data_IF_306821304083
#
_entry.id   IF_306821304083
#
_cell.length_a   1.000
_cell.length_b   1.000
_cell.length_c   1.000
_cell.angle_alpha   90.00
_cell.angle_beta   90.00
_cell.angle_gamma   90.00
#
_symmetry.space_group_name_H-M   'P 1'
#
loop_
_entity.id
_entity.type
_entity.pdbx_description
1 polymer ?
#
# COMPACT_ATOMS: atom_id res chain seq x y z
N UNK A 1 -22.03 -18.79 0.91
CA UNK A 1 -21.50 -17.24 -0.19
C UNK A 1 -21.48 -17.18 -1.47
N UNK A 2 -21.07 -18.08 -2.54
CA UNK A 2 -21.48 -18.26 -3.80
C UNK A 2 -23.03 -18.39 -4.13
N UNK A 3 -23.85 -18.40 -3.58
CA UNK A 3 -25.19 -18.70 -3.92
C UNK A 3 -26.21 -17.46 -3.84
N UNK A 4 -25.33 -16.35 -2.43
CA UNK A 4 -26.27 -15.30 -2.11
C UNK A 4 -26.06 -14.15 -3.31
N UNK A 5 -27.00 -12.94 -2.87
CA UNK A 5 -26.71 -11.95 -4.00
C UNK A 5 -25.60 -11.19 -3.94
N UNK A 6 -24.60 -10.99 -3.02
CA UNK A 6 -23.09 -10.60 -3.11
C UNK A 6 -22.22 -10.91 -4.07
N UNK A 7 -22.13 -12.87 -3.96
CA UNK A 7 -21.48 -13.55 -4.68
C UNK A 7 -22.15 -13.39 -5.76
N UNK A 8 -23.35 -13.48 -6.12
CA UNK A 8 -23.76 -13.23 -7.74
C UNK A 8 -23.42 -12.39 -8.57
N UNK A 9 -23.50 -10.97 -7.59
CA UNK A 9 -22.93 -9.66 -7.68
C UNK A 9 -21.70 -9.90 -8.47
N UNK A 10 -20.94 -9.96 -7.55
CA UNK A 10 -19.04 -10.10 -7.16
C UNK A 10 -18.67 -11.00 -8.93
N UNK A 11 -19.73 -12.19 -9.38
CA UNK A 11 -19.40 -13.07 -9.99
C UNK A 11 -19.73 -11.91 -11.26
N UNK A 12 -20.32 -11.40 -11.93
CA UNK A 12 -20.92 -10.36 -12.89
C UNK A 12 -19.80 -9.58 -13.33
N UNK A 13 -18.63 -9.00 -12.37
CA UNK A 13 -17.66 -8.30 -12.42
C UNK A 13 -16.48 -8.83 -12.19
N UNK A 14 -16.31 -10.05 -12.12
CA UNK A 14 -15.01 -10.72 -11.53
C UNK A 14 -14.04 -10.40 -12.38
N UNK A 15 -14.24 -10.48 -13.87
CA UNK A 15 -12.87 -10.26 -14.67
C UNK A 15 -12.27 -8.79 -14.82
N UNK A 16 -13.05 -7.88 -14.34
CA UNK A 16 -12.88 -6.15 -14.81
C UNK A 16 -11.34 -6.00 -14.23
N UNK A 17 -10.97 -6.25 -13.18
CA UNK A 17 -9.84 -6.49 -12.13
C UNK A 17 -8.20 -7.14 -13.28
N UNK A 18 -8.85 -8.55 -13.58
CA UNK A 18 -8.23 -9.30 -14.14
C UNK A 18 -7.54 -8.53 -16.00
N UNK A 19 -8.90 -8.39 -16.26
CA UNK A 19 -8.38 -7.42 -17.51
C UNK A 19 -7.90 -6.28 -17.70
N UNK A 20 -8.03 -5.39 -16.56
CA UNK A 20 -7.35 -3.99 -16.08
C UNK A 20 -5.51 -4.27 -15.98
N UNK A 21 -5.44 -5.35 -14.94
CA UNK A 21 -4.02 -5.60 -14.82
C UNK A 21 -3.09 -5.99 -15.76
N UNK A 22 -3.55 -6.99 -16.77
CA UNK A 22 -2.61 -7.73 -18.06
C UNK A 22 -3.07 -6.67 -19.55
N UNK A 23 -4.27 -6.15 -19.39
CA UNK A 23 -3.99 -5.21 -20.67
C UNK A 23 -4.23 -3.39 -20.50
N UNK A 24 -3.28 -3.27 -19.59
CA UNK A 24 -3.84 -2.08 -18.96
C UNK A 24 -4.74 -0.98 -18.99
N UNK A 25 -4.65 0.33 -18.74
CA UNK A 25 -5.86 1.07 -18.27
C UNK A 25 -6.97 1.01 -19.77
N UNK A 26 -6.68 1.69 -20.41
CA UNK A 26 -7.31 1.66 -21.83
C UNK A 26 -8.10 0.45 -22.62
N UNK A 27 -6.95 -0.63 -22.65
CA UNK A 27 -7.78 -1.51 -23.39
C UNK A 27 -8.38 -2.68 -22.11
N UNK A 28 -7.79 -2.99 -20.96
CA UNK A 28 -8.37 -3.74 -19.71
C UNK A 28 -9.70 -3.06 -19.55
N UNK A 29 -10.10 -1.37 -19.39
CA UNK A 29 -10.82 -1.31 -19.02
C UNK A 29 -11.87 -1.40 -19.84
N UNK A 30 -11.68 -1.45 -21.17
CA UNK A 30 -12.73 -1.19 -21.78
C UNK A 30 -13.25 -2.90 -22.28
N UNK A 31 -12.34 -3.68 -22.18
CA UNK A 31 -12.43 -5.60 -21.95
C UNK A 31 -13.47 -5.83 -20.76
N UNK A 32 -13.25 -5.57 -20.00
CA UNK A 32 -13.88 -5.18 -18.49
C UNK A 32 -14.79 -4.62 -18.95
N UNK A 33 -15.57 -3.71 -19.10
CA UNK A 33 -16.56 -2.90 -19.25
C UNK A 33 -17.53 -3.59 -20.37
N UNK A 34 -16.87 -4.23 -21.37
CA UNK A 34 -17.58 -5.85 -22.41
C UNK A 34 -17.89 -6.66 -21.56
N UNK A 35 -17.15 -7.72 -20.86
CA UNK A 35 -17.74 -8.76 -20.20
C UNK A 35 -18.38 -8.34 -19.27
N UNK A 36 -18.29 -7.17 -18.25
CA UNK A 36 -19.09 -6.91 -17.25
C UNK A 36 -20.91 -6.73 -18.02
N UNK A 37 -20.60 -6.09 -19.05
CA UNK A 37 -21.86 -5.83 -19.46
C UNK A 37 -22.75 -7.65 -20.21
N UNK A 38 -22.08 -7.81 -20.88
CA UNK A 38 -22.27 -9.47 -20.84
C UNK A 38 -22.91 -10.44 -20.47
N UNK A 39 -21.78 -10.13 -19.08
CA UNK A 39 -22.71 -10.95 -17.87
C UNK A 39 -23.83 -10.51 -17.05
N UNK A 40 -24.14 -9.35 -17.20
CA UNK A 40 -25.21 -8.70 -16.40
C UNK A 40 -25.95 -8.55 -16.93
N UNK A 41 -26.34 -8.57 -18.62
CA UNK A 41 -27.62 -8.76 -19.21
C UNK A 41 -27.67 -10.25 -20.17
N UNK A 42 -26.87 -11.48 -20.66
CA UNK A 42 -26.63 -12.33 -20.91
C UNK A 42 -26.53 -13.55 -20.52
N UNK A 43 -25.94 -13.05 -18.82
CA UNK A 43 -25.26 -14.30 -18.09
C UNK A 43 -24.16 -14.85 -18.76
N UNK A 44 -23.37 -13.90 -19.91
CA UNK A 44 -22.30 -14.30 -20.59
C UNK A 44 -21.23 -13.81 -20.28
N UNK A 45 -19.86 -14.48 -20.16
CA UNK A 45 -18.52 -13.60 -20.04
C UNK A 45 -17.63 -14.38 -20.96
N UNK A 46 -17.56 -13.91 -22.84
CA UNK A 46 -16.40 -14.18 -23.47
C UNK A 46 -14.90 -15.03 -22.63
N UNK A 47 -14.34 -14.39 -21.71
CA UNK A 47 -13.12 -14.44 -21.10
C UNK A 47 -13.16 -15.59 -19.85
N UNK A 48 -14.52 -15.95 -19.76
CA UNK A 48 -14.24 -17.45 -18.72
C UNK A 48 -13.69 -16.52 -17.22
N UNK A 49 -13.55 -17.09 -16.57
CA UNK A 49 -12.90 -16.31 -15.24
C UNK A 49 -11.52 -16.77 -15.39
N UNK A 50 -11.10 -15.22 -15.03
CA UNK A 50 -9.45 -14.67 -15.08
C UNK A 50 -9.28 -15.31 -13.65
N UNK A 51 -7.67 -15.58 -13.62
CA UNK A 51 -6.62 -15.61 -12.35
C UNK A 51 -5.93 -13.73 -12.28
N UNK A 52 -5.66 -13.50 -11.11
CA UNK A 52 -4.62 -12.53 -11.27
C UNK A 52 -3.23 -12.98 -11.49
N UNK A 53 -2.25 -12.17 -12.03
CA UNK A 53 -1.29 -12.77 -12.10
C UNK A 53 0.11 -12.71 -11.05
N UNK A 54 0.46 -11.98 -10.71
CA UNK A 54 1.52 -11.72 -9.11
C UNK A 54 0.44 -11.38 -8.41
N UNK A 55 1.05 -11.49 -6.88
CA UNK A 55 0.60 -11.15 -5.70
C UNK A 55 1.20 -9.35 -5.80
N UNK A 56 0.48 -8.52 -5.03
CA UNK A 56 1.24 -6.96 -4.77
C UNK A 56 2.40 -7.04 -4.59
N UNK A 57 3.09 -7.44 -3.42
CA UNK A 57 4.46 -7.06 -3.09
C UNK A 57 5.14 -7.85 -4.10
N UNK A 58 4.76 -8.51 -4.93
CA UNK A 58 5.99 -9.18 -5.79
C UNK A 58 5.84 -8.47 -7.49
N UNK A 59 5.13 -7.38 -7.35
CA UNK A 59 5.44 -6.35 -8.41
C UNK A 59 6.04 -5.04 -8.60
N UNK A 60 6.55 -4.80 -7.53
CA UNK A 60 7.47 -4.27 -7.45
C UNK A 60 9.17 -4.52 -7.93
N UNK A 61 9.50 -2.99 -8.90
CA UNK A 61 10.84 -3.60 -9.48
C UNK A 61 12.21 -2.88 -9.14
N UNK A 62 12.99 -2.90 -8.75
CA UNK A 62 14.45 -2.38 -8.49
C UNK A 62 14.37 -1.00 -8.90
N UNK A 63 14.55 0.25 -7.85
CA UNK A 63 14.45 1.26 -8.01
C UNK A 63 15.49 1.66 -9.28
N UNK A 64 16.43 0.96 -9.14
CA UNK A 64 17.56 1.09 -10.48
C UNK A 64 16.93 1.02 -11.96
N UNK A 65 15.86 0.52 -12.11
CA UNK A 65 14.98 0.34 -12.90
C UNK A 65 14.05 1.71 -13.89
N UNK A 66 14.32 2.85 -12.97
CA UNK A 66 12.98 3.88 -12.84
C UNK A 66 13.48 5.39 -12.64
N UNK A 67 13.26 6.16 -13.29
CA UNK A 67 13.17 7.92 -12.52
C UNK A 67 12.44 7.92 -11.67
N UNK A 68 13.31 8.78 -10.50
CA UNK A 68 12.69 9.30 -9.83
C UNK A 68 11.22 10.18 -9.85
N UNK A 69 10.02 10.29 -9.28
CA UNK A 69 9.05 10.85 -9.48
C UNK A 69 9.23 12.11 -8.32
N UNK A 70 9.26 13.78 -8.98
CA UNK A 70 9.19 14.71 -8.53
C UNK A 70 7.87 15.04 -8.14
N UNK A 71 7.72 15.03 -7.27
CA UNK A 71 6.20 15.38 -6.21
C UNK A 71 6.30 16.94 -6.11
N UNK A 72 5.04 17.75 -6.71
CA UNK A 72 5.23 19.10 -5.81
C UNK A 72 4.87 19.38 -4.81
N UNK A 73 5.47 20.54 -4.17
CA UNK A 73 5.28 20.57 -2.61
C UNK A 73 3.85 20.49 -2.44
N UNK A 74 3.24 20.50 -1.50
CA UNK A 74 1.91 20.96 -1.10
C UNK A 74 1.79 22.72 -0.84
N UNK A 75 0.56 22.88 -1.25
CA UNK A 75 0.44 24.61 -1.10
C UNK A 75 -0.58 24.44 -0.14
N UNK A 76 -0.85 23.71 0.76
CA UNK A 76 -2.05 24.55 2.09
C UNK A 76 -3.12 24.09 1.73
N UNK A 77 -3.55 24.49 0.75
CA UNK A 77 -4.79 24.48 0.14
C UNK A 77 -5.92 23.39 -0.27
N UNK A 78 -5.06 22.79 -1.43
CA UNK A 78 -5.72 21.64 -2.38
C UNK A 78 -5.10 20.76 -1.88
N UNK A 79 -3.70 20.97 -1.55
CA UNK A 79 -3.10 20.04 -1.26
C UNK A 79 -2.10 19.62 0.07
N UNK A 80 -1.96 19.03 0.67
CA UNK A 80 -1.21 19.17 2.01
C UNK A 80 -0.01 18.37 2.59
N UNK A 81 0.57 18.46 2.99
CA UNK A 81 1.52 17.70 4.20
C UNK A 81 1.27 16.08 4.44
N UNK A 82 1.94 15.45 5.14
CA UNK A 82 0.98 13.95 4.88
C UNK A 82 0.80 13.91 6.80
N UNK A 83 1.37 14.85 7.51
CA UNK A 83 1.72 14.47 8.91
C UNK A 83 0.18 15.92 9.51
N UNK A 84 -0.30 16.83 8.95
CA UNK A 84 -1.41 17.56 8.82
C UNK A 84 -2.69 16.67 8.29
N UNK A 85 -2.16 15.69 7.65
CA UNK A 85 -3.32 14.59 7.42
C UNK A 85 -3.11 13.39 7.92
N UNK A 86 -2.55 13.07 8.67
CA UNK A 86 -2.35 12.35 9.75
C UNK A 86 -3.24 13.16 11.03
N UNK A 87 -3.29 14.60 11.34
CA UNK A 87 -3.80 15.08 12.18
C UNK A 87 -4.80 14.79 12.39
N UNK A 88 -5.51 15.09 11.03
CA UNK A 88 -7.10 14.70 11.17
C UNK A 88 -7.28 13.58 10.69
N UNK A 89 -7.07 12.39 11.05
CA UNK A 89 -7.56 11.03 11.25
C UNK A 89 -7.46 11.39 12.65
N UNK A 90 -7.14 11.78 13.80
CA UNK A 90 -6.64 11.42 15.34
C UNK A 90 -6.52 10.71 15.64
N UNK A 91 -5.79 9.87 15.05
CA UNK A 91 -5.02 8.65 15.62
C UNK A 91 -4.25 9.17 16.39
N UNK A 92 -4.25 7.89 17.69
CA UNK A 92 -2.56 7.83 18.36
C UNK A 92 -3.14 6.45 19.39
N UNK A 93 -1.83 6.74 19.81
CA UNK A 93 -1.36 5.25 21.02
C UNK A 93 -0.89 5.41 21.49
N UNK A 94 -0.81 4.29 22.50
CA UNK A 94 0.22 4.96 23.98
C UNK A 94 1.56 4.90 23.48
N UNK A 95 2.52 5.77 23.97
CA UNK A 95 3.66 5.95 24.02
C UNK A 95 4.88 4.93 24.12
N UNK A 96 4.17 3.72 25.24
CA UNK A 96 4.84 2.99 25.99
C UNK A 96 4.41 1.51 25.63
N UNK A 97 3.69 1.55 24.89
CA UNK A 97 3.01 0.11 23.85
C UNK A 97 4.00 -0.93 22.94
N UNK A 98 4.34 -2.27 23.04
CA UNK A 98 5.10 -3.08 22.38
C UNK A 98 4.89 -2.36 20.66
N UNK A 99 5.50 -1.66 19.97
CA UNK A 99 5.56 -1.35 18.34
C UNK A 99 4.69 -2.94 17.86
N UNK A 100 3.45 -2.42 17.13
CA UNK A 100 2.63 -3.55 16.52
C UNK A 100 2.87 -3.59 14.93
N UNK A 101 4.11 -3.34 14.56
CA UNK A 101 4.63 -3.10 13.44
C UNK A 101 5.98 -4.06 13.32
N UNK A 102 5.82 -5.32 13.20
CA UNK A 102 6.97 -6.50 13.58
C UNK A 102 8.06 -6.65 12.43
N UNK A 103 9.39 -6.41 12.49
CA UNK A 103 9.93 -6.09 11.73
C UNK A 103 10.64 -7.54 11.40
N UNK A 104 10.22 -8.63 10.38
CA UNK A 104 11.58 -9.80 10.51
C UNK A 104 12.57 -9.77 10.84
N UNK A 105 13.47 -9.49 9.43
CA UNK A 105 14.59 -9.29 9.60
C UNK A 105 14.97 -7.74 9.19
N UNK A 106 15.80 -6.89 9.96
CA UNK A 106 16.14 -6.00 10.07
C UNK A 106 17.64 -5.35 9.17
N UNK A 107 17.98 -7.10 9.29
CA UNK A 107 19.19 -6.55 7.82
C UNK A 107 17.98 -6.88 6.56
N UNK A 108 17.64 -7.26 6.34
CA UNK A 108 16.49 -7.76 5.19
C UNK A 108 16.13 -6.36 4.68
N UNK A 109 15.35 -5.59 5.53
CA UNK A 109 15.00 -4.61 6.02
C UNK A 109 15.40 -3.48 5.06
N UNK A 110 17.21 -3.04 5.52
CA UNK A 110 18.30 -2.88 4.58
C UNK A 110 19.00 -3.16 3.57
N UNK A 111 19.23 -4.68 3.44
CA UNK A 111 19.64 -5.02 2.47
C UNK A 111 18.74 -4.92 1.11
N UNK A 112 17.60 -4.95 1.01
CA UNK A 112 16.72 -5.18 -0.22
C UNK A 112 15.37 -3.99 0.35
N UNK A 113 14.69 -3.69 0.94
CA UNK A 113 13.25 -2.53 1.14
C UNK A 113 14.54 -1.28 0.73
N UNK A 114 15.44 -1.17 1.68
CA UNK A 114 16.41 -0.30 1.38
C UNK A 114 17.02 0.17 0.09
N UNK A 115 17.79 -0.38 -0.06
CA UNK A 115 18.94 -0.78 -1.33
C UNK A 115 19.04 -1.31 -2.51
N UNK A 116 17.60 -2.23 -2.44
CA UNK A 116 17.28 -2.31 -3.94
C UNK A 116 16.03 -1.60 -4.28
N UNK A 117 15.30 -1.29 -3.12
CA UNK A 117 13.64 -0.76 -3.97
C UNK A 117 13.64 0.97 -3.22
N UNK A 118 15.03 1.78 -2.93
CA UNK A 118 15.23 2.87 -2.19
C UNK A 118 13.74 3.32 -1.17
N UNK A 119 13.38 2.87 -0.12
CA UNK A 119 12.69 2.56 0.78
C UNK A 119 11.72 3.02 0.12
N UNK A 120 10.40 1.43 -0.35
CA UNK A 120 8.84 2.12 -0.69
C UNK A 120 8.17 2.06 0.94
N UNK A 121 8.33 1.69 1.83
CA UNK A 121 7.60 1.78 3.04
C UNK A 121 7.36 3.61 3.54
N UNK A 122 8.49 4.28 2.77
CA UNK A 122 8.36 6.01 3.18
C UNK A 122 7.61 6.64 2.13
N UNK A 123 7.02 5.97 0.93
CA UNK A 123 6.24 6.29 0.26
C UNK A 123 4.80 6.00 0.11
N UNK A 124 4.34 4.54 0.38
CA UNK A 124 3.50 3.71 0.07
C UNK A 124 2.39 3.95 1.63
N UNK A 125 3.21 4.00 2.80
CA UNK A 125 2.87 3.98 3.94
C UNK A 125 1.85 5.44 4.03
N UNK A 126 0.01 5.47 4.40
CA UNK A 126 -0.50 6.96 3.75
C UNK A 126 -0.28 7.67 5.23
N UNK A 127 0.62 7.24 6.44
CA UNK A 127 0.74 7.78 7.61
C UNK A 127 2.15 8.36 8.01
N UNK A 128 2.96 8.08 7.38
CA UNK A 128 4.60 8.57 7.92
C UNK A 128 4.83 7.78 8.64
N UNK A 129 4.62 6.77 8.68
CA UNK A 129 5.07 5.47 9.78
C UNK A 129 6.75 5.16 9.99
N UNK A 130 7.07 5.24 8.40
CA UNK A 130 8.61 4.31 8.28
C UNK A 130 9.40 5.58 8.06
N UNK A 131 10.16 5.41 8.17
CA UNK A 131 11.22 6.52 7.82
C UNK A 131 12.81 5.65 7.86
N UNK A 132 13.35 6.02 6.99
CA UNK A 132 15.09 5.98 6.19
C UNK A 132 15.85 7.20 7.01
N UNK A 133 17.15 7.09 8.13
CA UNK A 133 17.27 8.50 8.26
C UNK A 133 18.94 8.34 8.67
N UNK A 134 19.43 9.01 8.25
CA UNK A 134 21.23 8.85 8.24
C UNK A 134 21.41 8.97 9.94
N UNK A 135 22.81 9.26 10.28
CA UNK A 135 23.06 9.42 11.45
C UNK A 135 22.90 10.75 12.02
N UNK A 136 22.72 11.76 11.37
CA UNK A 136 22.38 13.09 11.42
C UNK A 136 20.72 13.40 11.56
N UNK A 137 19.85 12.31 11.22
CA UNK A 137 18.69 12.38 11.52
C UNK A 137 18.06 12.76 9.91
N UNK A 138 18.65 13.12 8.87
CA UNK A 138 18.15 13.48 7.87
C UNK A 138 17.71 12.45 6.86
N UNK A 139 16.26 12.92 5.76
CA UNK A 139 15.66 11.54 5.19
C UNK A 139 16.89 10.89 4.21
N UNK A 140 17.15 9.53 4.31
CA UNK A 140 17.83 8.63 3.47
C UNK A 140 17.13 7.42 2.79
N UNK A 141 16.26 7.60 2.51
CA UNK A 141 15.61 6.81 1.64
C UNK A 141 16.19 6.60 0.35
N UNK A 142 17.32 6.79 -0.03
CA UNK A 142 18.14 6.57 -1.09
C UNK A 142 19.29 5.32 -1.26
N UNK A 143 19.17 4.48 -2.23
CA UNK A 143 20.46 3.31 -2.12
C UNK A 143 21.51 3.82 -2.15
N UNK A 144 21.91 5.43 -2.52
CA UNK A 144 22.97 5.64 -2.41
C UNK A 144 23.31 5.81 -0.86
N UNK A 145 22.84 6.21 -0.22
CA UNK A 145 22.98 6.45 1.37
C UNK A 145 23.50 5.79 2.17
N UNK A 146 24.52 6.24 2.83
CA UNK A 146 25.18 5.10 3.99
C UNK A 146 25.15 5.71 5.17
N UNK A 147 25.01 4.46 6.37
CA UNK A 147 25.35 4.41 7.50
C UNK A 147 23.47 5.07 8.50
N UNK A 148 22.76 4.38 7.54
CA UNK A 148 20.93 4.42 7.56
C UNK A 148 20.61 3.79 8.29
N UNK A 149 19.66 4.02 9.46
CA UNK A 149 18.84 3.41 10.50
C UNK A 149 16.98 3.48 10.03
N UNK A 150 16.57 2.36 10.02
CA UNK A 150 15.10 2.05 9.84
C UNK A 150 14.44 2.61 11.35
N UNK A 151 13.39 3.94 10.78
CA UNK A 151 12.70 4.23 12.00
C UNK A 151 10.69 4.16 12.31
N UNK A 152 10.63 3.46 13.35
CA UNK A 152 8.95 2.99 13.31
C UNK A 152 7.81 4.35 14.09
N UNK A 153 7.71 5.24 13.71
CA UNK A 153 6.86 5.91 14.32
C UNK A 153 5.22 5.29 14.49
N UNK A 154 5.06 4.03 15.19
CA UNK A 154 3.92 3.55 15.33
C UNK A 154 2.76 4.05 16.02
N UNK A 155 2.19 5.12 16.35
CA UNK A 155 2.09 6.32 16.67
C UNK A 155 1.21 6.90 15.79
N UNK A 156 1.41 7.26 14.50
CA UNK A 156 1.20 7.52 13.46
C UNK A 156 0.12 6.76 12.72
N UNK A 157 0.20 5.27 13.16
CA UNK A 157 -0.69 4.40 12.36
C UNK A 157 -1.93 4.67 12.07
N UNK A 158 -2.18 4.08 10.98
CA UNK A 158 -3.31 4.17 10.75
C UNK A 158 -4.43 3.07 10.20
N UNK A 159 -3.76 1.70 10.47
CA UNK A 159 -4.44 0.49 10.30
C UNK A 159 -4.94 0.27 9.05
N UNK A 160 -4.45 0.80 8.19
CA UNK A 160 -4.41 0.45 6.68
C UNK A 160 -3.77 -0.72 5.91
N UNK A 161 -3.73 -1.26 6.69
CA UNK A 161 -2.56 -2.89 6.26
C UNK A 161 -1.75 -2.73 4.87
N UNK A 162 -1.44 -1.37 4.41
CA UNK A 162 -1.03 -1.28 3.40
C UNK A 162 1.07 -1.82 3.51
N UNK A 163 1.41 -1.39 4.74
CA UNK A 163 2.72 -2.25 4.93
C UNK A 163 2.79 -3.54 4.87
N UNK A 164 2.21 -4.32 5.76
CA UNK A 164 1.94 -5.98 5.38
C UNK A 164 1.16 -6.32 4.09
N UNK A 165 0.88 -5.87 3.07
CA UNK A 165 0.41 -6.29 1.87
C UNK A 165 1.57 -5.89 0.70
N UNK A 166 2.25 -4.60 0.95
CA UNK A 166 3.28 -4.24 -0.31
C UNK A 166 4.82 -4.30 -0.19
N UNK A 167 4.69 -4.30 1.14
CA UNK A 167 6.37 -4.83 1.80
C UNK A 167 7.23 -5.74 0.69
N UNK A 168 8.45 -5.68 0.01
CA UNK A 168 8.68 -6.27 -1.43
C UNK A 168 8.80 -7.51 -0.70
N UNK A 169 9.30 -7.54 0.57
CA UNK A 169 10.05 -8.97 1.07
C UNK A 169 9.17 -9.33 2.08
N UNK A 170 7.89 -9.20 2.66
CA UNK A 170 6.78 -9.91 3.41
C UNK A 170 7.34 -9.78 4.83
N UNK A 171 8.11 -8.21 5.14
CA UNK A 171 9.36 -8.74 6.28
C UNK A 171 8.35 -7.80 7.61
N UNK A 172 7.31 -6.96 6.98
CA UNK A 172 6.87 -6.44 8.29
C UNK A 172 5.03 -6.86 8.38
N UNK A 173 5.41 -7.70 9.58
CA UNK A 173 3.97 -8.31 10.01
C UNK A 173 3.39 -6.77 10.89
N UNK A 174 1.99 -7.30 10.35
CA UNK A 174 0.89 -6.11 11.21
C UNK A 174 0.34 -6.99 12.34
N UNK A 175 0.47 -6.10 13.74
CA UNK A 175 -0.59 -6.98 14.79
C UNK A 175 -1.22 -6.03 15.03
N UNK A 176 -2.43 -6.44 15.52
CA UNK A 176 -3.15 -5.28 16.48
C UNK A 176 -2.37 -5.03 17.68
N UNK A 177 -2.31 -3.23 17.69
CA UNK A 177 -2.42 -2.77 19.31
C UNK A 177 -3.08 -3.09 20.32
N UNK A 178 -3.11 -2.19 21.75
CA UNK A 178 -3.78 -2.08 22.10
C UNK A 178 -5.59 -2.10 22.37
N UNK A 179 -6.59 -2.29 22.74
CA UNK A 179 -7.74 -1.88 22.14
C UNK A 179 -8.02 -1.03 22.29
N UNK A 180 -8.59 -0.06 21.20
CA UNK A 180 -9.00 1.57 21.65
C UNK A 180 -8.38 2.27 21.04
N UNK A 181 -7.23 1.90 20.72
CA UNK A 181 -6.34 2.88 19.90
C UNK A 181 -6.39 2.92 18.24
N UNK A 182 -5.64 3.85 17.30
CA UNK A 182 -5.64 4.33 16.24
C UNK A 182 -6.29 5.22 15.63
N UNK A 183 -6.86 5.35 14.17
CA UNK A 183 -7.84 6.41 14.10
C UNK A 183 -9.15 6.44 14.39
N UNK A 184 -9.32 7.25 14.47
CA UNK A 184 -10.72 8.33 15.75
C UNK A 184 -11.29 9.16 14.73
N UNK A 185 -12.46 7.92 13.41
CA UNK A 185 -12.72 8.66 11.87
C UNK A 185 -14.34 8.66 12.46
N UNK A 186 -14.79 10.05 12.52
CA UNK A 186 -15.75 10.65 12.43
C UNK A 186 -16.50 11.12 11.39
N UNK A 187 -17.64 10.18 10.85
CA UNK A 187 -18.78 9.99 10.04
C UNK A 187 -17.73 9.78 8.49
N UNK A 188 -16.98 8.93 8.45
CA UNK A 188 -16.44 8.51 7.27
C UNK A 188 -16.61 7.38 6.84
#
# INVERSE_FOLDING_TARGET
WRATDSGKDLKKVRNVKPLWSRFGTIIGVGLGGLDMWLNTLFGLSPFGTLKHGKADYATLEPAAKYEKIAYPKPDGVLTFDRLSSVFLSNTNHEENEPVHLIVGDAALQQRSEHDVFAGPSTRYCPAGVYEWVDKDGNAAADPSAKDVRFVINAQNCVHCKTCDIKDPNQNINWVPPQGGEGPVYQGM
#
